data_IF_391844325230
#
_entry.id   IF_391844325230
#
_cell.length_a   1.000
_cell.length_b   1.000
_cell.length_c   1.000
_cell.angle_alpha   90.00
_cell.angle_beta   90.00
_cell.angle_gamma   90.00
#
_symmetry.space_group_name_H-M   'P 1'
#
loop_
_entity.id
_entity.type
_entity.pdbx_description
1 polymer ?
#
# COMPACT_ATOMS: atom_id res chain seq x y z
N UNK A 1 -15.41 5.80 -7.32
CA UNK A 1 -14.54 4.84 -8.11
C UNK A 1 -13.16 4.76 -7.10
N UNK A 2 -13.29 3.68 -7.11
CA UNK A 2 -11.75 3.12 -5.92
C UNK A 2 -10.66 3.26 -6.79
N UNK A 3 -9.44 4.42 -6.67
CA UNK A 3 -8.75 4.23 -7.33
C UNK A 3 -7.41 3.28 -6.32
N UNK A 4 -6.40 2.37 -6.79
CA UNK A 4 -5.05 1.43 -6.02
C UNK A 4 -3.69 1.97 -6.84
N UNK A 5 -3.43 2.40 -5.85
CA UNK A 5 -1.77 2.96 -6.55
C UNK A 5 -0.76 1.66 -6.74
N UNK A 6 0.08 1.38 -7.47
CA UNK A 6 1.21 0.80 -7.41
C UNK A 6 2.33 1.74 -7.39
N UNK A 7 3.37 1.71 -6.26
CA UNK A 7 4.58 2.58 -6.60
C UNK A 7 5.74 1.63 -6.83
N UNK A 8 6.82 1.84 -7.66
CA UNK A 8 7.97 1.23 -7.70
C UNK A 8 8.77 2.14 -7.36
N UNK A 9 9.48 1.49 -6.36
CA UNK A 9 10.78 2.59 -5.42
C UNK A 9 12.18 2.41 -6.16
N UNK A 10 12.80 3.14 -7.23
CA UNK A 10 14.34 2.83 -7.48
C UNK A 10 14.20 4.86 -7.48
N UNK A 11 15.60 5.12 -6.66
CA UNK A 11 15.79 6.44 -6.15
C UNK A 11 17.13 6.91 -8.28
N UNK A 12 16.81 7.93 -8.41
CA UNK A 12 17.65 8.72 -9.90
C UNK A 12 16.93 7.82 -11.04
N UNK A 13 16.37 8.41 -11.92
CA UNK A 13 15.09 8.00 -13.30
C UNK A 13 13.69 7.23 -12.77
N UNK A 14 13.12 7.69 -11.90
CA UNK A 14 12.07 7.36 -10.95
C UNK A 14 11.27 6.52 -12.13
N UNK A 15 10.86 5.65 -11.98
CA UNK A 15 9.25 4.96 -12.59
C UNK A 15 8.35 5.90 -12.26
N UNK A 16 7.80 6.54 -13.22
CA UNK A 16 6.35 6.86 -12.39
C UNK A 16 5.08 6.53 -12.29
N UNK A 17 4.79 6.63 -11.00
CA UNK A 17 3.50 6.06 -10.20
C UNK A 17 2.57 5.11 -11.40
N UNK A 18 1.47 4.16 -11.41
CA UNK A 18 0.70 3.73 -12.12
C UNK A 18 -0.42 3.46 -11.33
N UNK A 19 -1.45 4.26 -11.50
CA UNK A 19 -3.01 4.40 -11.01
C UNK A 19 -3.68 3.05 -11.68
N UNK A 20 -4.27 1.79 -11.17
CA UNK A 20 -5.08 1.22 -11.44
C UNK A 20 -6.66 1.18 -10.80
N UNK A 21 -7.36 1.70 -11.42
CA UNK A 21 -9.06 1.48 -11.59
C UNK A 21 -9.11 0.12 -11.32
N UNK A 22 -9.89 0.14 -10.63
CA UNK A 22 -10.71 -1.33 -10.55
C UNK A 22 -11.83 -1.25 -10.38
N UNK A 23 -13.20 -1.63 -11.10
CA UNK A 23 -14.33 -2.01 -11.22
C UNK A 23 -14.88 -2.32 -10.13
N UNK A 24 -14.72 -3.35 -9.51
CA UNK A 24 -15.19 -3.97 -8.45
C UNK A 24 -14.47 -4.04 -6.76
N UNK A 25 -14.93 -3.49 -6.08
CA UNK A 25 -14.80 -3.18 -5.11
C UNK A 25 -14.21 -4.59 -3.80
N UNK A 26 -14.68 -5.23 -3.88
CA UNK A 26 -14.05 -6.79 -3.80
C UNK A 26 -13.13 -7.21 -4.12
N UNK A 27 -12.48 -7.30 -5.15
CA UNK A 27 -11.40 -7.47 -6.12
C UNK A 27 -10.44 -6.03 -5.76
N UNK A 28 -10.59 -5.11 -5.56
CA UNK A 28 -9.43 -4.59 -5.31
C UNK A 28 -9.01 -4.83 -3.23
N UNK A 29 -10.05 -4.87 -2.31
CA UNK A 29 -9.91 -5.61 -1.63
C UNK A 29 -9.05 -6.53 -1.38
N UNK A 30 -9.20 -7.77 -2.16
CA UNK A 30 -8.42 -8.98 -2.37
C UNK A 30 -6.88 -8.51 -2.71
N UNK A 31 -6.54 -7.84 -3.83
CA UNK A 31 -4.99 -7.37 -3.97
C UNK A 31 -4.74 -6.78 -3.12
N UNK A 32 -5.17 -5.48 -2.10
CA UNK A 32 -4.88 -5.06 -1.29
C UNK A 32 -4.53 -5.76 0.10
N UNK A 33 -5.09 -7.14 -0.03
CA UNK A 33 -4.82 -7.68 1.41
C UNK A 33 -3.56 -8.63 0.85
N UNK A 34 -4.06 -9.48 -0.35
CA UNK A 34 -2.83 -10.14 -0.61
C UNK A 34 -1.13 -8.95 -0.59
N UNK A 35 -1.81 -7.84 -1.14
CA UNK A 35 -0.32 -7.15 -1.49
C UNK A 35 0.10 -7.19 0.15
N UNK A 36 -0.31 -7.03 1.00
CA UNK A 36 0.18 -7.15 2.97
C UNK A 36 0.68 -8.03 3.13
N UNK A 37 -0.21 -9.34 2.85
CA UNK A 37 0.48 -10.75 3.09
C UNK A 37 1.42 -11.27 2.84
N UNK A 38 1.68 -10.61 1.85
CA UNK A 38 2.78 -11.56 0.81
C UNK A 38 3.78 -10.37 0.55
N UNK A 39 3.68 -9.45 1.88
CA UNK A 39 4.87 -8.42 1.90
C UNK A 39 6.49 -8.93 2.20
N UNK A 40 7.65 -8.78 1.04
CA UNK A 40 7.75 -7.55 -0.05
C UNK A 40 7.65 -8.14 -1.03
N UNK A 41 6.47 -7.49 -1.58
CA UNK A 41 6.25 -8.06 -3.22
C UNK A 41 7.31 -7.73 -4.26
N UNK A 42 7.67 -8.89 -5.48
CA UNK A 42 8.56 -8.40 -6.26
C UNK A 42 7.66 -8.75 -7.59
N UNK A 43 8.80 -7.44 -8.78
CA UNK A 43 7.80 -7.69 -10.13
C UNK A 43 9.61 -7.98 -10.80
N UNK A 44 9.64 -9.25 -11.98
CA UNK A 44 10.76 -9.12 -12.54
C UNK A 44 11.86 -8.67 -11.37
N UNK A 45 12.36 -9.44 -10.34
CA UNK A 45 12.95 -9.16 -9.73
C UNK A 45 13.40 -8.22 -9.36
N UNK A 46 12.41 -7.03 -8.88
CA UNK A 46 12.33 -5.97 -8.43
C UNK A 46 11.30 -5.66 -7.42
N UNK A 47 11.39 -4.99 -6.29
CA UNK A 47 10.37 -4.67 -5.01
C UNK A 47 9.52 -3.91 -5.82
N UNK A 48 8.26 -4.31 -5.68
CA UNK A 48 6.95 -2.99 -5.96
C UNK A 48 5.62 -3.27 -4.74
N UNK A 49 5.27 -2.31 -4.68
CA UNK A 49 4.57 -1.44 -3.32
C UNK A 49 3.07 -1.42 -4.00
N UNK A 50 2.16 -2.10 -3.69
CA UNK A 50 0.76 -1.88 -3.60
C UNK A 50 0.05 -0.92 -2.59
N UNK A 51 -0.59 -0.20 -3.02
CA UNK A 51 -1.15 0.67 -1.76
C UNK A 51 -2.20 1.48 -2.19
N UNK A 52 -3.53 1.84 -1.46
CA UNK A 52 -4.52 2.53 -1.32
C UNK A 52 -4.41 4.19 -2.31
N UNK A 53 -5.19 4.33 -2.81
CA UNK A 53 -5.25 5.74 -3.57
C UNK A 53 -6.10 6.55 -2.05
N UNK A 54 -5.27 6.97 -1.24
CA UNK A 54 -6.31 7.88 -0.11
C UNK A 54 -5.64 9.38 -0.98
N UNK A 55 -6.71 10.06 -0.33
CA UNK A 55 -6.81 11.92 -0.26
C UNK A 55 -5.53 12.44 1.01
N UNK A 56 -4.58 13.41 0.26
CA UNK A 56 -3.66 13.59 1.06
C UNK A 56 -4.07 14.04 3.05
N UNK A 57 -5.47 14.43 3.23
CA UNK A 57 -6.04 14.90 4.68
C UNK A 57 -6.73 13.15 5.48
N UNK A 58 -6.22 12.38 4.44
CA UNK A 58 -6.94 10.88 5.26
C UNK A 58 -5.54 10.40 5.17
N UNK A 59 -4.40 10.52 4.59
CA UNK A 59 -3.18 9.96 5.01
C UNK A 59 -2.21 10.49 5.66
N UNK A 60 -2.79 12.18 6.63
CA UNK A 60 -2.54 12.70 7.42
C UNK A 60 -3.17 11.86 8.84
N UNK A 61 -4.39 12.25 8.53
CA UNK A 61 -5.06 11.10 9.70
C UNK A 61 -4.81 9.99 10.43
N UNK A 62 -4.17 9.04 9.08
CA UNK A 62 -3.87 7.59 8.93
C UNK A 62 -2.69 8.10 10.00
N UNK A 63 -1.70 8.70 9.59
CA UNK A 63 -0.15 8.91 10.12
C UNK A 63 -0.81 9.37 11.50
N UNK A 64 -1.43 10.12 11.99
CA UNK A 64 -1.50 10.11 13.54
C UNK A 64 -1.89 9.15 14.65
N UNK A 65 -2.26 7.63 13.64
CA UNK A 65 -2.43 6.47 14.42
C UNK A 65 -1.11 6.02 14.15
N UNK A 66 -0.02 6.13 13.71
CA UNK A 66 0.96 4.88 13.45
C UNK A 66 1.20 4.81 14.57
N UNK A 67 1.94 5.70 15.46
CA UNK A 67 2.27 5.33 16.69
C UNK A 67 1.60 3.98 17.14
N UNK A 68 0.23 4.49 17.73
CA UNK A 68 -0.80 3.75 18.34
C UNK A 68 -0.94 2.22 17.27
N UNK A 69 -0.52 2.12 16.45
CA UNK A 69 -0.61 1.01 15.53
C UNK A 69 1.10 0.54 15.60
N UNK A 70 1.79 0.94 15.67
CA UNK A 70 3.00 0.77 15.71
C UNK A 70 3.18 -0.42 17.37
N UNK A 71 2.71 0.21 18.20
CA UNK A 71 3.15 -0.23 19.65
C UNK A 71 1.42 -1.27 19.98
N UNK A 72 0.66 -1.67 19.34
CA UNK A 72 -0.26 -2.36 19.52
C UNK A 72 0.61 -3.80 18.40
N UNK A 73 0.95 -3.72 17.68
CA UNK A 73 1.36 -4.28 16.52
C UNK A 73 2.73 -4.97 17.14
N UNK A 74 3.49 -4.64 18.25
CA UNK A 74 4.61 -5.54 18.59
C UNK A 74 4.19 -6.18 19.70
N UNK A 75 2.67 -5.58 20.28
CA UNK A 75 2.49 -6.80 21.49
C UNK A 75 1.99 -8.18 21.19
N UNK A 76 1.60 -8.09 19.97
CA UNK A 76 1.46 -9.81 19.36
C UNK A 76 2.27 -10.61 18.65
N UNK A 77 3.42 -10.61 19.79
CA UNK A 77 4.86 -11.45 19.60
C UNK A 77 5.24 -11.67 20.91
N UNK A 78 4.55 -12.34 21.98
CA UNK A 78 4.27 -12.77 22.89
C UNK A 78 3.69 -14.20 23.29
#
# INVERSE_FOLDING_TARGET
>A
ATYTVLKYVFKRGQPRVMIARIHHFKTKDKILQLARKQFPLCYKGRPIHIFPDLPGEIMKQRHAFSDVRNSLGNTATH
#
